data_IF_272282457807
#
_entry.id   IF_272282457807
#
_cell.length_a   1.000
_cell.length_b   1.000
_cell.length_c   1.000
_cell.angle_alpha   90.00
_cell.angle_beta   90.00
_cell.angle_gamma   90.00
#
_symmetry.space_group_name_H-M   'P 1'
#
loop_
_entity.id
_entity.type
_entity.pdbx_description
1 polymer ?
#
# COMPACT_ATOMS: atom_id res chain seq x y z
N UNK A 1 31.97 20.82 -39.08
CA UNK A 1 32.38 22.10 -38.15
C UNK A 1 31.14 22.49 -37.57
N UNK A 2 30.64 22.79 -36.19
CA UNK A 2 30.01 23.00 -35.28
C UNK A 2 28.76 21.88 -35.29
N UNK A 3 28.45 21.34 -33.90
CA UNK A 3 28.08 21.54 -32.70
C UNK A 3 28.09 20.14 -31.73
N UNK A 4 29.24 20.01 -31.34
CA UNK A 4 29.11 18.82 -30.28
C UNK A 4 29.99 19.69 -29.24
N UNK A 5 28.32 19.94 -28.39
CA UNK A 5 28.16 20.40 -26.62
C UNK A 5 26.92 20.20 -26.15
N UNK A 6 26.71 18.54 -26.02
CA UNK A 6 25.37 18.14 -25.75
C UNK A 6 25.02 18.49 -24.46
N UNK A 7 26.08 18.37 -23.34
CA UNK A 7 25.74 18.82 -22.00
C UNK A 7 25.59 20.19 -22.25
N UNK A 8 26.56 21.10 -22.34
CA UNK A 8 26.51 22.47 -22.03
C UNK A 8 25.36 23.57 -22.88
N UNK A 9 25.18 22.76 -23.58
CA UNK A 9 23.69 22.99 -24.96
C UNK A 9 22.44 22.64 -24.54
N UNK A 10 22.55 21.44 -23.59
CA UNK A 10 20.88 21.16 -23.21
C UNK A 10 20.76 21.75 -22.18
N UNK A 11 21.50 22.53 -21.32
CA UNK A 11 21.34 22.85 -19.96
C UNK A 11 21.30 24.42 -20.28
N UNK A 12 20.45 24.54 -21.08
CA UNK A 12 19.94 26.80 -21.32
C UNK A 12 19.17 26.78 -20.64
N UNK A 13 18.85 26.76 -19.55
CA UNK A 13 17.99 26.94 -17.98
C UNK A 13 18.39 26.34 -16.74
N UNK A 14 19.46 25.81 -16.80
CA UNK A 14 20.07 25.52 -15.14
C UNK A 14 21.28 26.35 -14.96
N UNK A 15 22.27 26.66 -14.23
CA UNK A 15 23.53 26.68 -14.12
C UNK A 15 24.29 25.12 -13.62
N UNK A 16 25.21 24.69 -14.22
CA UNK A 16 25.61 23.43 -14.03
C UNK A 16 27.37 23.59 -14.08
N UNK A 17 28.02 23.31 -12.39
CA UNK A 17 29.29 22.80 -12.17
C UNK A 17 29.60 21.36 -12.25
N UNK A 18 30.37 21.37 -13.15
CA UNK A 18 31.07 20.08 -13.30
C UNK A 18 32.38 19.78 -12.95
N UNK A 19 32.55 19.32 -11.37
CA UNK A 19 33.82 19.05 -11.07
C UNK A 19 34.69 17.92 -11.24
N UNK A 20 35.85 17.79 -12.20
CA UNK A 20 36.88 16.51 -12.12
C UNK A 20 37.31 16.20 -10.85
N UNK A 21 37.11 15.66 -10.18
CA UNK A 21 38.03 15.33 -9.07
C UNK A 21 39.03 14.69 -8.85
N UNK A 22 40.55 15.46 -9.67
CA UNK A 22 41.92 15.45 -10.17
C UNK A 22 42.81 16.57 -9.46
N UNK A 23 42.05 17.54 -9.38
CA UNK A 23 42.43 19.04 -9.03
C UNK A 23 41.59 20.31 -8.55
N UNK A 24 41.18 20.68 -7.48
CA UNK A 24 40.80 21.76 -7.09
C UNK A 24 39.87 21.45 -6.23
N UNK A 25 40.33 21.52 -4.78
CA UNK A 25 39.84 21.59 -3.51
C UNK A 25 39.23 22.82 -3.36
N UNK A 26 38.08 23.53 -3.34
CA UNK A 26 37.70 24.68 -2.76
C UNK A 26 36.16 24.95 -3.14
N UNK A 27 35.29 24.59 -2.26
CA UNK A 27 34.10 24.88 -2.06
C UNK A 27 33.43 23.72 -1.39
N UNK A 28 33.53 23.26 -0.11
CA UNK A 28 33.30 22.37 1.10
C UNK A 28 32.64 23.08 1.75
N UNK A 29 31.80 23.66 1.87
CA UNK A 29 30.43 23.57 2.84
C UNK A 29 30.41 22.66 4.39
N UNK A 30 31.13 22.81 5.09
CA UNK A 30 30.76 22.40 6.68
C UNK A 30 30.55 20.83 7.10
N UNK A 31 31.55 20.23 6.44
CA UNK A 31 30.80 18.51 6.60
C UNK A 31 32.14 17.94 6.53
N UNK A 32 32.58 17.25 7.78
CA UNK A 32 33.98 16.14 6.97
C UNK A 32 33.35 14.69 6.30
N UNK A 33 33.10 15.10 5.32
CA UNK A 33 32.53 13.52 4.36
C UNK A 33 34.13 12.87 4.43
N UNK A 34 33.89 11.80 5.15
CA UNK A 34 35.09 10.83 4.52
C UNK A 34 34.99 9.78 3.01
N UNK A 35 35.69 10.41 2.60
CA UNK A 35 36.47 9.26 1.69
C UNK A 35 36.36 7.80 1.65
N UNK A 36 35.25 6.80 2.08
CA UNK A 36 35.41 5.35 2.01
C UNK A 36 34.84 4.64 1.22
N UNK A 37 33.78 5.56 0.51
CA UNK A 37 32.62 4.31 -0.22
C UNK A 37 33.31 2.98 -1.23
N UNK A 38 33.82 3.63 -2.08
CA UNK A 38 34.28 2.36 -2.79
C UNK A 38 35.24 1.52 -2.53
N UNK A 39 35.85 1.21 -1.87
CA UNK A 39 37.26 0.21 -1.30
C UNK A 39 36.97 -1.34 -1.59
N UNK A 40 35.47 -1.90 -1.64
CA UNK A 40 35.27 -3.39 -1.89
C UNK A 40 34.67 -3.66 -3.02
N UNK A 41 34.56 -2.94 -4.18
CA UNK A 41 33.46 -4.26 -4.96
C UNK A 41 34.37 -4.75 -6.54
N UNK A 42 35.22 -5.50 -5.36
CA UNK A 42 35.56 -6.54 -6.59
C UNK A 42 34.69 -7.25 -7.74
N UNK A 43 34.74 -6.55 -8.88
CA UNK A 43 34.05 -7.54 -9.88
C UNK A 43 35.01 -8.43 -10.34
N UNK A 44 34.75 -9.71 -10.28
CA UNK A 44 34.96 -10.92 -11.36
C UNK A 44 34.71 -10.57 -12.08
N UNK A 45 36.16 -10.21 -13.12
CA UNK A 45 36.32 -9.97 -14.36
C UNK A 45 36.57 -12.34 -15.32
N UNK A 46 35.91 -12.42 -15.53
CA UNK A 46 35.81 -13.81 -16.28
C UNK A 46 36.32 -13.46 -17.42
N UNK A 47 37.63 -13.90 -17.56
CA UNK A 47 38.99 -13.53 -18.42
C UNK A 47 38.74 -14.78 -19.62
N UNK A 48 37.94 -14.79 -20.16
CA UNK A 48 37.85 -15.20 -21.68
C UNK A 48 36.72 -14.15 -23.03
N UNK A 49 37.99 -13.75 -23.29
CA UNK A 49 37.81 -13.27 -25.01
C UNK A 49 38.78 -11.95 -25.43
N UNK A 50 39.46 -12.40 -26.13
CA UNK A 50 39.82 -11.42 -26.86
C UNK A 50 39.96 -11.84 -28.66
N UNK A 51 39.91 -10.74 -29.53
CA UNK A 51 39.84 -9.53 -29.38
C UNK A 51 39.01 -9.07 -30.59
N UNK A 52 37.97 -8.56 -31.25
CA UNK A 52 37.31 -8.04 -32.05
C UNK A 52 35.93 -6.14 -31.52
N UNK A 53 36.63 -5.90 -30.79
CA UNK A 53 35.82 -4.66 -30.09
C UNK A 53 35.46 -3.95 -31.58
N UNK A 54 34.35 -4.05 -31.92
CA UNK A 54 34.30 -2.71 -32.64
C UNK A 54 34.39 -1.61 -31.90
N UNK A 55 35.10 -0.46 -31.98
CA UNK A 55 35.25 0.50 -31.23
C UNK A 55 34.10 0.99 -30.66
N UNK A 56 33.55 0.94 -29.23
CA UNK A 56 32.50 1.68 -28.83
C UNK A 56 33.06 3.26 -28.83
N UNK A 57 32.96 3.84 -29.43
CA UNK A 57 33.13 5.32 -29.92
C UNK A 57 32.58 6.05 -28.67
N UNK A 58 33.06 6.42 -27.68
CA UNK A 58 32.90 7.23 -26.60
C UNK A 58 33.43 8.48 -26.80
N UNK A 59 32.79 10.02 -26.53
CA UNK A 59 33.62 11.02 -27.03
C UNK A 59 34.50 11.39 -25.60
N UNK A 60 33.85 10.87 -24.38
CA UNK A 60 34.41 11.49 -22.85
C UNK A 60 34.15 10.22 -22.23
N UNK A 61 35.15 9.77 -21.11
CA UNK A 61 34.93 9.11 -20.03
C UNK A 61 35.60 9.32 -18.63
N UNK A 62 34.29 9.77 -17.77
CA UNK A 62 35.19 10.47 -16.70
C UNK A 62 34.81 9.35 -15.41
N UNK A 63 36.02 9.07 -14.69
CA UNK A 63 35.80 8.39 -13.66
C UNK A 63 36.03 9.23 -12.65
N UNK A 64 34.98 8.71 -11.17
CA UNK A 64 34.60 9.42 -10.02
C UNK A 64 34.04 10.57 -10.38
N UNK A 65 33.04 10.39 -10.84
CA UNK A 65 32.42 11.84 -11.86
C UNK A 65 31.36 12.31 -10.40
N UNK A 66 31.44 13.57 -10.58
CA UNK A 66 30.32 14.26 -9.76
C UNK A 66 29.99 16.25 -10.50
N UNK A 67 28.56 16.01 -10.44
CA UNK A 67 27.67 17.20 -10.55
C UNK A 67 26.74 17.58 -9.99
N UNK A 68 26.87 19.08 -9.67
CA UNK A 68 26.03 20.14 -9.00
C UNK A 68 25.22 20.83 -10.36
N UNK A 69 23.62 20.55 -9.79
CA UNK A 69 22.68 21.33 -10.90
C UNK A 69 22.10 22.59 -9.51
N UNK A 70 22.44 23.93 -9.85
CA UNK A 70 21.57 24.39 -9.43
C UNK A 70 20.17 25.25 -10.27
N UNK A 71 19.48 25.32 -10.12
CA UNK A 71 17.89 26.21 -10.50
C UNK A 71 17.91 28.04 -10.85
N UNK A 72 17.21 28.52 -11.54
CA UNK A 72 17.63 29.68 -11.98
C UNK A 72 17.57 31.06 -10.63
N UNK A 73 17.34 30.39 -9.38
CA UNK A 73 17.49 31.40 -8.59
C UNK A 73 18.82 30.77 -7.44
N UNK A 74 19.74 30.26 -8.38
CA UNK A 74 21.02 29.84 -7.86
C UNK A 74 21.04 28.69 -6.74
N UNK A 75 19.77 28.27 -6.54
CA UNK A 75 19.70 27.43 -5.45
C UNK A 75 20.00 25.86 -5.40
N UNK A 76 20.58 25.04 -4.44
CA UNK A 76 21.23 23.45 -5.55
C UNK A 76 19.92 22.68 -5.00
N UNK A 77 20.22 22.10 -6.06
CA UNK A 77 18.56 21.30 -6.58
C UNK A 77 18.77 20.01 -6.73
N UNK A 78 19.78 19.69 -7.33
CA UNK A 78 20.80 18.10 -7.69
C UNK A 78 22.28 17.83 -7.19
N UNK A 79 22.52 16.58 -6.57
CA UNK A 79 24.36 16.42 -6.54
C UNK A 79 24.07 14.96 -7.41
N UNK A 80 24.76 14.97 -8.15
CA UNK A 80 25.15 13.31 -8.49
C UNK A 80 26.60 13.03 -8.52
N UNK A 81 26.74 11.81 -8.18
CA UNK A 81 28.10 11.15 -8.02
C UNK A 81 27.65 9.74 -9.15
N UNK A 82 28.85 9.52 -9.75
CA UNK A 82 28.97 7.95 -10.25
C UNK A 82 30.50 7.50 -10.07
N UNK A 83 30.40 6.16 -10.36
CA UNK A 83 31.51 5.79 -10.58
C UNK A 83 32.22 6.03 -11.97
N UNK A 84 31.57 6.26 -12.70
CA UNK A 84 32.22 6.30 -14.44
C UNK A 84 30.78 6.98 -14.57
N UNK A 85 31.40 8.33 -15.63
CA UNK A 85 30.70 9.00 -16.71
C UNK A 85 30.91 8.41 -18.06
N UNK A 86 29.93 8.48 -18.92
CA UNK A 86 30.55 7.59 -20.38
C UNK A 86 29.61 8.59 -20.97
N UNK A 87 30.04 9.74 -22.51
CA UNK A 87 29.26 10.40 -23.37
C UNK A 87 29.97 9.77 -24.56
N UNK A 88 28.72 9.14 -25.44
CA UNK A 88 29.01 8.29 -26.33
C UNK A 88 28.35 9.13 -27.73
N UNK A 89 28.93 9.12 -28.80
CA UNK A 89 28.78 10.10 -29.96
C UNK A 89 27.43 10.00 -30.40
N UNK A 90 26.85 9.10 -30.41
CA UNK A 90 25.38 8.85 -31.23
C UNK A 90 24.45 8.33 -30.00
N UNK A 91 24.25 8.22 -28.79
CA UNK A 91 23.79 7.09 -27.41
C UNK A 91 23.72 8.35 -26.49
N UNK A 92 22.53 8.00 -25.68
CA UNK A 92 22.38 9.30 -24.41
C UNK A 92 24.01 8.88 -23.39
N UNK A 93 24.13 9.80 -22.93
CA UNK A 93 25.02 9.66 -21.72
C UNK A 93 24.91 8.92 -20.80
N UNK A 94 25.74 8.05 -20.31
CA UNK A 94 25.79 6.68 -19.33
C UNK A 94 26.55 7.16 -18.12
N UNK A 95 25.84 6.88 -17.02
CA UNK A 95 26.38 7.05 -15.24
C UNK A 95 26.47 5.61 -15.08
N UNK A 96 27.61 4.82 -14.84
CA UNK A 96 27.67 3.90 -14.03
C UNK A 96 27.75 3.95 -12.69
N UNK A 97 26.86 2.93 -11.96
CA UNK A 97 26.81 2.91 -10.40
C UNK A 97 26.20 4.84 -9.97
N UNK A 98 25.33 5.22 -10.48
CA UNK A 98 25.11 6.63 -9.90
C UNK A 98 24.52 6.73 -8.47
N UNK A 99 24.52 7.56 -7.78
CA UNK A 99 24.03 8.07 -6.73
C UNK A 99 23.50 9.39 -6.45
N UNK A 100 22.39 10.00 -6.81
CA UNK A 100 21.92 11.12 -7.48
C UNK A 100 20.67 11.69 -5.93
N UNK A 101 21.20 12.37 -5.39
CA UNK A 101 20.75 13.38 -4.35
C UNK A 101 20.01 14.22 -4.39
N UNK A 102 18.72 14.66 -4.12
CA UNK A 102 18.01 15.70 -4.51
C UNK A 102 17.78 16.74 -3.04
N UNK A 103 17.85 17.85 -3.04
CA UNK A 103 17.41 18.95 -1.91
C UNK A 103 15.77 20.02 -2.41
N UNK A 104 15.39 19.92 -1.10
CA UNK A 104 14.31 20.73 -0.48
C UNK A 104 14.65 22.14 -1.42
N UNK A 105 13.70 23.30 -0.96
CA UNK A 105 13.04 24.79 -0.86
C UNK A 105 15.01 25.41 -0.34
N UNK A 106 14.99 24.53 1.13
CA UNK A 106 15.72 24.66 2.06
C UNK A 106 17.30 24.51 1.78
N UNK A 107 17.58 23.72 1.04
CA UNK A 107 18.63 23.20 0.65
C UNK A 107 19.26 21.70 1.57
N UNK A 108 17.99 21.67 2.10
CA UNK A 108 18.14 20.47 3.20
C UNK A 108 18.18 18.65 1.82
N UNK A 109 19.14 17.88 2.30
CA UNK A 109 19.09 16.71 1.38
C UNK A 109 17.47 16.08 1.82
N UNK A 110 16.92 15.34 0.36
CA UNK A 110 15.85 15.47 0.94
C UNK A 110 15.47 13.86 0.34
N UNK A 111 15.60 13.44 -0.59
CA UNK A 111 16.07 11.93 -1.51
C UNK A 111 16.91 11.34 -2.08
N UNK A 112 17.81 10.39 -1.95
CA UNK A 112 18.60 9.49 -2.47
C UNK A 112 18.09 8.41 -3.85
N UNK A 113 18.41 8.60 -4.78
CA UNK A 113 18.37 7.58 -5.72
C UNK A 113 19.51 6.85 -6.38
N UNK A 114 19.55 5.74 -6.08
CA UNK A 114 20.85 4.64 -6.37
C UNK A 114 20.10 3.72 -7.57
N UNK A 115 20.99 3.26 -8.51
CA UNK A 115 20.79 2.14 -9.68
C UNK A 115 22.26 1.33 -10.05
N UNK A 116 22.00 0.40 -10.62
CA UNK A 116 23.45 -0.06 -11.60
C UNK A 116 23.48 0.72 -12.72
N UNK A 117 22.83 1.32 -13.53
CA UNK A 117 23.36 2.69 -14.09
C UNK A 117 22.15 3.96 -14.66
N UNK A 118 22.84 4.84 -14.69
CA UNK A 118 21.44 5.86 -15.63
C UNK A 118 21.73 6.33 -16.71
N UNK A 119 20.78 6.99 -17.54
CA UNK A 119 21.37 7.13 -19.00
C UNK A 119 20.32 8.89 -18.81
N UNK A 120 21.21 10.18 -18.64
CA UNK A 120 20.60 11.40 -19.30
C UNK A 120 20.07 11.51 -20.54
N UNK A 121 18.59 11.84 -20.73
CA UNK A 121 17.97 11.56 -22.10
C UNK A 121 18.04 13.34 -21.97
N UNK A 122 17.40 13.70 -23.54
CA UNK A 122 17.35 14.64 -23.54
C UNK A 122 15.74 15.70 -22.83
N UNK A 123 16.14 17.18 -22.90
CA UNK A 123 15.46 17.77 -21.70
C UNK A 123 15.58 18.06 -19.98
N UNK A 124 16.73 16.53 -19.61
CA UNK A 124 16.84 16.68 -18.61
C UNK A 124 16.22 15.80 -17.56
N UNK A 125 15.71 14.55 -18.54
CA UNK A 125 15.23 13.04 -18.09
C UNK A 125 16.19 12.46 -17.59
N UNK A 126 16.01 11.60 -16.64
CA UNK A 126 16.95 10.54 -16.46
C UNK A 126 16.08 9.50 -16.56
N UNK A 127 16.66 7.98 -16.81
CA UNK A 127 16.08 6.43 -17.40
C UNK A 127 17.53 5.79 -16.60
N UNK A 128 16.94 5.33 -14.61
CA UNK A 128 17.84 4.56 -14.34
C UNK A 128 17.11 2.71 -14.31
N UNK A 129 18.14 2.27 -14.82
CA UNK A 129 18.28 0.95 -15.11
C UNK A 129 19.43 -0.14 -13.65
N UNK A 130 18.60 -1.06 -13.93
CA UNK A 130 18.53 -2.11 -12.39
C UNK A 130 18.72 -1.79 -11.02
N UNK A 131 18.19 -2.59 -10.24
CA UNK A 131 18.02 -2.28 -8.75
C UNK A 131 18.23 -1.02 -8.01
N UNK A 132 17.31 0.00 -8.77
CA UNK A 132 16.62 1.25 -8.91
C UNK A 132 15.93 1.48 -7.41
N UNK A 133 16.51 2.40 -5.86
CA UNK A 133 16.47 1.85 -5.02
C UNK A 133 16.09 3.60 -5.12
N UNK A 134 15.00 4.27 -4.33
CA UNK A 134 14.81 5.33 -3.98
C UNK A 134 14.46 6.42 -2.30
N UNK A 135 14.59 6.08 -1.68
CA UNK A 135 14.77 6.61 -0.41
C UNK A 135 15.29 8.00 0.16
N UNK A 136 14.14 8.71 0.84
CA UNK A 136 14.65 9.69 1.88
C UNK A 136 16.24 9.20 2.59
N UNK A 137 16.30 10.80 2.69
CA UNK A 137 17.44 10.80 3.54
C UNK A 137 17.19 11.69 4.77
N UNK A 138 16.16 12.30 5.17
CA UNK A 138 15.63 12.01 6.23
C UNK A 138 14.09 12.05 6.79
N UNK A 139 13.74 11.72 7.99
CA UNK A 139 12.61 10.97 8.57
C UNK A 139 12.33 9.57 7.59
N UNK A 140 10.40 8.99 7.38
CA UNK A 140 10.43 8.16 8.15
C UNK A 140 10.63 6.85 7.23
N UNK A 141 11.64 6.39 6.64
CA UNK A 141 11.90 4.94 6.36
C UNK A 141 11.30 4.74 5.13
N UNK A 142 10.16 5.14 4.48
CA UNK A 142 9.80 5.12 3.16
C UNK A 142 10.46 4.97 1.95
N UNK A 143 10.41 3.48 1.02
CA UNK A 143 11.49 3.59 -0.13
C UNK A 143 10.76 2.94 -1.15
N UNK A 144 11.11 3.05 -1.98
CA UNK A 144 10.74 2.25 -3.32
C UNK A 144 11.53 1.87 -3.71
N UNK A 145 11.47 0.27 -4.57
CA UNK A 145 12.39 -0.06 -5.35
C UNK A 145 12.02 -1.09 -6.22
N UNK A 146 12.76 -0.78 -7.70
CA UNK A 146 11.73 -1.39 -8.56
C UNK A 146 13.04 -1.57 -10.27
N UNK A 147 13.29 -2.25 -11.06
CA UNK A 147 14.14 -2.43 -11.74
C UNK A 147 14.45 -1.50 -12.82
N UNK A 148 13.18 -0.26 -13.12
CA UNK A 148 13.24 1.00 -14.09
C UNK A 148 12.86 1.89 -13.40
N UNK A 149 13.60 3.24 -13.83
CA UNK A 149 12.45 4.37 -13.31
C UNK A 149 13.02 5.54 -14.18
N UNK A 150 11.81 5.96 -14.95
CA UNK A 150 12.14 7.08 -15.56
C UNK A 150 11.64 8.11 -14.34
N UNK A 151 12.88 9.79 -14.92
CA UNK A 151 12.53 11.01 -13.88
C UNK A 151 12.04 12.10 -15.27
N UNK A 152 11.43 12.48 -14.73
CA UNK A 152 11.58 13.92 -15.15
C UNK A 152 11.33 14.95 -14.08
N UNK A 153 12.27 15.68 -14.24
CA UNK A 153 12.85 16.78 -13.04
C UNK A 153 11.59 18.26 -13.15
N UNK A 154 11.48 18.18 -14.67
CA UNK A 154 10.59 19.33 -14.82
C UNK A 154 9.40 19.18 -14.48
N UNK A 155 8.86 18.27 -14.57
CA UNK A 155 7.42 17.92 -14.20
C UNK A 155 6.97 17.16 -13.15
N UNK A 156 7.82 17.26 -12.12
CA UNK A 156 7.98 16.41 -11.09
C UNK A 156 7.39 15.17 -11.11
N UNK A 157 7.57 14.41 -11.95
CA UNK A 157 7.01 12.93 -12.79
C UNK A 157 7.66 12.10 -12.74
N UNK A 158 7.66 10.65 -11.79
CA UNK A 158 8.34 9.28 -11.81
C UNK A 158 7.58 8.21 -12.30
N UNK A 159 7.91 7.57 -12.94
CA UNK A 159 7.19 6.31 -13.33
C UNK A 159 8.37 5.51 -13.50
N UNK A 160 7.44 3.97 -13.09
CA UNK A 160 8.39 2.46 -13.49
C UNK A 160 7.15 1.81 -14.64
N UNK A 161 7.57 1.03 -15.37
CA UNK A 161 6.74 0.35 -16.11
C UNK A 161 7.31 -1.49 -15.54
N UNK A 162 7.77 -1.43 -14.35
CA UNK A 162 8.11 -2.85 -14.33
C UNK A 162 7.29 -2.74 -12.66
N UNK A 163 7.98 -3.89 -12.06
CA UNK A 163 7.83 -4.22 -10.61
C UNK A 163 7.81 -3.17 -9.62
N UNK A 164 6.71 -2.76 -8.78
CA UNK A 164 7.49 -1.40 -7.60
C UNK A 164 7.03 -2.69 -6.13
N UNK A 165 8.24 -2.73 -5.66
CA UNK A 165 8.02 -2.38 -3.85
C UNK A 165 8.40 -1.23 -3.20
N UNK A 166 6.79 -0.97 -2.84
CA UNK A 166 6.95 0.08 -2.21
C UNK A 166 6.89 -0.12 -0.34
N UNK A 167 7.87 0.57 0.58
CA UNK A 167 7.64 0.35 1.69
C UNK A 167 7.70 1.51 2.86
N UNK A 168 6.31 1.36 3.51
CA UNK A 168 6.34 2.11 4.70
C UNK A 168 6.72 1.69 5.79
N UNK A 169 6.88 2.56 6.87
CA UNK A 169 6.86 2.24 8.49
C UNK A 169 6.06 0.89 8.67
N UNK A 170 4.54 0.52 8.18
CA UNK A 170 3.82 -0.12 8.80
C UNK A 170 3.74 -1.01 7.50
N UNK A 171 3.59 -0.44 6.36
CA UNK A 171 3.36 -1.52 5.19
C UNK A 171 4.70 -1.66 4.22
N UNK A 172 4.26 -3.08 3.73
CA UNK A 172 4.76 -3.42 2.25
C UNK A 172 4.09 -3.34 1.46
N UNK A 173 4.07 -2.77 0.24
CA UNK A 173 3.37 -2.93 -1.22
C UNK A 173 4.67 -3.68 -2.37
N UNK A 174 3.67 -4.60 -3.32
CA UNK A 174 4.08 -4.93 -4.18
C UNK A 174 3.08 -5.24 -5.53
N UNK A 175 3.57 -4.16 -6.16
CA UNK A 175 2.60 -4.00 -7.72
C UNK A 175 3.15 -4.62 -8.44
N UNK A 176 2.56 -4.83 -9.50
CA UNK A 176 3.21 -5.80 -10.42
C UNK A 176 3.71 -4.92 -12.26
N UNK A 177 2.85 -3.84 -12.15
CA UNK A 177 3.14 -3.37 -13.76
C UNK A 177 3.60 -1.80 -13.79
N UNK A 178 4.01 -1.76 -12.35
CA UNK A 178 4.27 -0.20 -12.40
C UNK A 178 4.07 0.48 -11.39
N UNK A 179 4.40 2.08 -11.44
CA UNK A 179 3.85 2.96 -10.59
C UNK A 179 3.82 4.28 -11.71
N UNK A 180 3.05 5.68 -10.97
CA UNK A 180 3.18 6.96 -11.68
C UNK A 180 3.21 7.48 -10.26
N UNK A 181 4.35 8.72 -10.15
CA UNK A 181 4.22 9.64 -8.65
C UNK A 181 4.43 10.93 -9.61
N UNK A 182 3.38 11.62 -8.93
CA UNK A 182 3.82 12.99 -8.96
C UNK A 182 4.95 13.19 -7.28
N UNK A 183 5.79 13.93 -7.56
CA UNK A 183 6.71 14.66 -6.50
C UNK A 183 5.92 15.42 -5.42
N UNK A 184 5.51 16.66 -6.02
CA UNK A 184 5.23 17.79 -5.96
C UNK A 184 3.78 17.59 -5.27
N UNK A 185 2.59 16.52 -5.66
CA UNK A 185 1.31 16.39 -5.17
C UNK A 185 1.46 15.24 -4.01
N UNK A 186 2.49 14.53 -3.55
CA UNK A 186 2.42 13.46 -3.15
C UNK A 186 1.71 12.59 -3.47
N UNK A 187 1.37 12.49 -4.69
CA UNK A 187 0.36 10.87 -4.86
C UNK A 187 1.34 10.54 -5.91
N UNK A 188 0.93 9.38 -5.79
CA UNK A 188 1.49 7.82 -6.02
C UNK A 188 0.37 6.75 -6.71
N UNK A 189 0.21 6.54 -8.18
CA UNK A 189 -0.41 5.03 -8.38
C UNK A 189 0.24 4.06 -8.79
N UNK A 190 0.13 2.61 -7.96
CA UNK A 190 0.85 1.56 -7.99
C UNK A 190 -0.59 1.08 -9.49
N UNK A 191 0.20 0.22 -10.43
CA UNK A 191 -0.66 -0.80 -10.91
C UNK A 191 -0.17 -1.84 -11.63
N UNK A 192 -1.50 -2.76 -11.71
CA UNK A 192 -1.59 -4.13 -11.81
C UNK A 192 -2.37 -4.65 -10.78
N UNK A 193 -1.99 -5.77 -10.24
CA UNK A 193 -1.96 -6.39 -9.23
C UNK A 193 -1.39 -6.33 -8.32
N UNK A 194 -1.80 -5.81 -6.89
CA UNK A 194 -1.39 -5.16 -5.85
C UNK A 194 -1.49 -6.02 -4.25
N UNK A 195 -0.13 -6.75 -3.68
CA UNK A 195 -0.73 -7.15 -2.57
C UNK A 195 -0.17 -6.09 -1.93
N UNK A 196 -0.84 -5.68 -0.52
CA UNK A 196 -0.36 -4.82 0.40
C UNK A 196 -0.39 -5.85 1.94
N UNK A 197 0.64 -5.49 2.61
CA UNK A 197 1.23 -6.32 3.70
C UNK A 197 0.68 -5.32 4.86
N UNK A 198 0.00 -5.40 5.51
CA UNK A 198 0.80 -4.75 6.97
C UNK A 198 0.60 -5.58 8.31
N UNK A 199 1.21 -4.54 8.99
CA UNK A 199 1.61 -5.06 10.45
C UNK A 199 0.28 -6.07 11.02
N UNK A 200 0.86 -6.91 11.61
CA UNK A 200 0.54 -8.07 12.53
C UNK A 200 -0.21 -9.25 10.89
N UNK A 201 0.62 -9.77 10.28
CA UNK A 201 0.35 -10.40 9.33
C UNK A 201 -0.91 -10.37 8.54
N UNK A 202 -1.46 -8.88 8.72
CA UNK A 202 -2.56 -9.04 7.86
C UNK A 202 -2.38 -8.71 6.53
N UNK A 203 -3.01 -9.08 5.37
CA UNK A 203 -2.94 -8.94 3.85
C UNK A 203 -4.34 -8.35 3.10
N UNK A 204 -3.75 -7.43 2.81
CA UNK A 204 -5.16 -6.79 1.50
C UNK A 204 -4.16 -7.08 -0.09
N UNK A 205 -5.27 -7.75 -0.92
CA UNK A 205 -5.26 -8.28 -2.30
C UNK A 205 -6.15 -7.00 -3.08
N UNK A 206 -5.71 -6.29 -4.03
CA UNK A 206 -6.15 -5.13 -5.02
C UNK A 206 -5.53 -5.35 -6.31
N UNK A 207 -6.44 -4.42 -6.95
CA UNK A 207 -5.91 -3.91 -8.31
C UNK A 207 -5.29 -2.46 -8.52
N UNK A 208 -4.60 -1.73 -9.00
CA UNK A 208 -4.74 -0.45 -8.87
C UNK A 208 -4.99 0.58 -7.86
N UNK A 209 -3.88 0.31 -6.80
CA UNK A 209 -3.67 1.14 -5.76
C UNK A 209 -3.54 2.41 -6.14
N UNK A 210 -3.77 3.52 -5.98
CA UNK A 210 -4.01 5.22 -5.15
C UNK A 210 -3.04 5.30 -4.06
N UNK A 211 -2.42 5.89 -3.70
CA UNK A 211 -1.74 6.79 -2.34
C UNK A 211 -1.79 8.24 -2.43
N UNK A 212 -2.32 8.57 -1.20
CA UNK A 212 -2.50 9.99 -1.61
C UNK A 212 -1.85 10.09 -0.42
N UNK A 213 -0.78 11.03 0.19
CA UNK A 213 -0.18 11.21 1.15
C UNK A 213 -0.25 12.52 1.50
N UNK A 214 -0.64 13.61 0.87
CA UNK A 214 -0.48 14.84 0.51
C UNK A 214 -0.91 15.74 2.05
N UNK A 215 -0.43 16.76 2.39
CA UNK A 215 -1.03 17.34 3.76
C UNK A 215 -0.57 16.46 5.00
N UNK A 216 -0.03 15.48 4.77
CA UNK A 216 0.28 14.37 5.88
C UNK A 216 -0.99 13.35 6.15
N UNK A 217 -1.58 13.51 5.13
CA UNK A 217 -2.70 12.27 5.35
C UNK A 217 -2.05 10.91 4.65
N UNK A 218 -2.31 10.19 5.44
CA UNK A 218 -1.94 8.07 4.31
C UNK A 218 -2.98 8.18 4.03
N UNK A 219 -3.46 7.72 2.78
CA UNK A 219 -4.77 7.27 2.61
C UNK A 219 -4.39 6.05 1.38
N UNK A 220 -4.72 5.24 1.36
CA UNK A 220 -4.69 4.20 0.43
C UNK A 220 -6.13 4.08 -0.27
N UNK A 221 -6.25 4.16 -1.82
CA UNK A 221 -7.59 3.91 -1.93
C UNK A 221 -7.38 2.71 -3.31
N UNK A 222 -8.40 2.05 -3.71
CA UNK A 222 -8.53 0.96 -4.73
C UNK A 222 -10.39 0.89 -5.23
N UNK A 223 -10.07 1.49 -6.65
CA UNK A 223 -11.95 1.22 -7.28
C UNK A 223 -12.02 -0.76 -7.80
N UNK A 224 -11.22 -1.15 -7.45
CA UNK A 224 -10.90 -2.65 -7.70
C UNK A 224 -11.35 -3.59 -6.20
N UNK A 225 -11.78 -5.10 -7.06
CA UNK A 225 -12.17 -5.54 -6.17
C UNK A 225 -11.34 -6.36 -5.28
N UNK A 226 -11.71 -6.42 -4.12
CA UNK A 226 -10.16 -5.88 -2.54
C UNK A 226 -10.62 -7.07 -1.84
N UNK A 227 -9.77 -8.19 -1.60
CA UNK A 227 -9.49 -8.93 -0.01
C UNK A 227 -8.59 -9.02 0.50
N UNK A 228 -8.97 -8.83 2.09
CA UNK A 228 -8.51 -8.53 3.19
C UNK A 228 -8.61 -10.14 3.75
N UNK A 229 -6.96 -10.13 4.39
CA UNK A 229 -6.71 -11.78 4.98
C UNK A 229 -6.64 -10.92 6.58
N UNK A 230 -7.01 -11.75 7.28
CA UNK A 230 -6.43 -11.96 8.23
C UNK A 230 -6.66 -12.89 9.19
N UNK A 231 -5.58 -13.31 10.08
CA UNK A 231 -5.51 -15.03 10.87
C UNK A 231 -6.80 -15.53 9.59
N UNK A 232 -7.85 -16.28 10.20
CA UNK A 232 -8.80 -17.23 9.54
C UNK A 232 -9.76 -16.51 8.93
N UNK A 233 -9.90 -15.29 9.13
CA UNK A 233 -10.95 -14.45 8.50
C UNK A 233 -10.45 -13.96 6.90
N UNK A 234 -11.23 -13.82 6.02
CA UNK A 234 -10.91 -13.62 4.94
C UNK A 234 -12.39 -12.88 4.58
N UNK A 235 -12.01 -11.33 4.32
CA UNK A 235 -13.12 -10.25 3.43
C UNK A 235 -12.88 -10.25 1.76
N UNK A 236 -13.71 -10.32 0.88
CA UNK A 236 -14.16 -10.00 -0.14
C UNK A 236 -15.08 -8.79 -0.79
N UNK A 237 -14.30 -7.72 -1.46
CA UNK A 237 -15.33 -6.43 -1.58
C UNK A 237 -15.05 -5.81 -2.98
N UNK A 238 -15.94 -5.01 -3.25
CA UNK A 238 -15.84 -4.60 -5.05
C UNK A 238 -14.58 -2.98 -4.89
N UNK A 239 -14.61 -2.41 -3.45
CA UNK A 239 -13.25 -1.83 -3.69
C UNK A 239 -12.74 -1.45 -2.23
N UNK A 240 -11.86 -0.60 -1.94
CA UNK A 240 -11.16 -0.32 -0.53
C UNK A 240 -10.54 1.24 -0.79
N UNK A 241 -10.97 1.77 0.53
CA UNK A 241 -10.24 3.05 1.24
C UNK A 241 -9.52 2.65 2.59
N UNK A 242 -8.29 2.58 2.62
CA UNK A 242 -7.72 2.46 3.86
C UNK A 242 -6.98 4.00 4.67
N UNK A 243 -7.44 3.97 5.37
CA UNK A 243 -7.26 5.02 6.87
C UNK A 243 -5.75 4.73 7.42
N UNK A 244 -4.64 5.07 6.88
CA UNK A 244 -3.43 4.79 7.35
C UNK A 244 -3.21 5.17 8.96
N UNK A 245 -3.52 6.38 9.20
CA UNK A 245 -3.62 7.12 10.67
C UNK A 245 -4.48 6.92 11.32
N UNK A 246 -6.07 6.33 10.79
CA UNK A 246 -6.90 6.28 12.28
C UNK A 246 -6.66 4.42 12.13
N UNK A 247 -6.03 3.67 11.22
CA UNK A 247 -6.05 2.62 11.18
C UNK A 247 -7.74 1.69 10.64
N UNK A 248 -8.23 2.01 9.54
CA UNK A 248 -9.69 2.15 9.72
C UNK A 248 -9.39 1.90 7.98
N UNK A 249 -9.81 0.69 7.80
CA UNK A 249 -10.08 0.34 6.29
C UNK A 249 -11.69 0.04 6.47
N UNK A 250 -12.25 0.88 5.31
CA UNK A 250 -13.68 0.76 4.48
C UNK A 250 -13.33 -0.08 3.09
N UNK A 251 -14.00 -1.48 3.31
CA UNK A 251 -14.61 -1.97 2.13
C UNK A 251 -15.88 -1.81 1.67
N UNK A 252 -15.48 -1.53 0.27
CA UNK A 252 -16.87 -0.50 -0.01
C UNK A 252 -17.42 -1.37 -1.06
N UNK A 253 -19.07 -1.03 -1.20
CA UNK A 253 -19.68 -2.10 -1.89
C UNK A 253 -20.43 -3.43 -1.54
N UNK A 254 -20.28 -4.23 -2.70
CA UNK A 254 -20.66 -5.43 -1.32
C UNK A 254 -19.26 -5.65 -0.80
N UNK A 255 -19.79 -6.27 0.28
CA UNK A 255 -19.16 -7.32 1.25
C UNK A 255 -19.26 -8.36 1.48
N UNK A 256 -18.25 -9.54 1.46
CA UNK A 256 -18.30 -10.74 1.74
C UNK A 256 -17.35 -11.39 3.06
N UNK A 257 -17.80 -11.80 4.30
CA UNK A 257 -16.55 -11.83 5.51
C UNK A 257 -16.81 -13.50 5.60
N UNK A 258 -16.07 -14.51 5.22
CA UNK A 258 -16.14 -15.78 5.11
C UNK A 258 -14.69 -16.06 6.48
N UNK A 259 -15.48 -16.58 7.29
CA UNK A 259 -15.30 -17.48 8.70
C UNK A 259 -15.61 -18.35 8.52
N UNK A 260 -14.25 -19.43 9.54
CA UNK A 260 -14.33 -20.61 9.22
C UNK A 260 -16.23 -21.67 9.51
N UNK A 261 -16.75 -21.24 9.99
CA UNK A 261 -18.11 -21.76 9.94
C UNK A 261 -19.05 -20.25 10.30
N UNK A 262 -18.69 -19.21 9.59
CA UNK A 262 -19.66 -18.47 9.43
C UNK A 262 -19.19 -17.68 8.14
N UNK A 263 -20.62 -17.44 7.81
CA UNK A 263 -20.96 -16.64 5.97
C UNK A 263 -21.56 -15.07 6.37
N UNK A 264 -20.94 -13.99 6.43
CA UNK A 264 -21.64 -13.03 6.24
C UNK A 264 -21.48 -12.23 5.03
N UNK A 265 -22.88 -11.81 4.46
CA UNK A 265 -22.83 -10.91 3.25
C UNK A 265 -23.29 -9.60 4.09
N UNK A 266 -22.90 -8.26 3.67
CA UNK A 266 -23.06 -7.15 3.65
C UNK A 266 -22.93 -6.11 2.17
N UNK A 267 -22.95 -5.19 3.10
CA UNK A 267 -22.27 -3.95 1.82
C UNK A 267 -21.72 -2.67 3.06
N UNK A 268 -20.51 -1.80 2.54
CA UNK A 268 -19.82 -0.60 2.99
C UNK A 268 -19.39 -1.72 4.39
N UNK A 269 -18.65 -2.38 4.45
CA UNK A 269 -17.91 -2.77 5.22
C UNK A 269 -17.29 -2.18 6.38
N UNK A 270 -16.76 -1.86 7.60
CA UNK A 270 -15.79 -1.09 7.87
C UNK A 270 -14.78 -2.00 9.07
N UNK A 271 -13.94 -2.14 8.89
CA UNK A 271 -12.80 -2.84 9.40
C UNK A 271 -11.72 -2.07 10.62
N UNK A 272 -12.01 -1.71 11.69
CA UNK A 272 -11.43 -0.78 12.65
C UNK A 272 -10.30 -1.35 13.77
N UNK A 273 -8.99 -0.85 13.45
CA UNK A 273 -7.71 -1.72 14.47
C UNK A 273 -7.32 -1.01 14.87
N UNK A 274 -8.23 0.41 15.09
CA UNK A 274 -7.41 1.76 16.11
C UNK A 274 -6.84 1.08 17.45
N UNK A 275 -8.04 -0.03 17.88
CA UNK A 275 -7.62 -0.50 19.52
C UNK A 275 -7.05 -1.57 19.48
N UNK A 276 -6.60 -1.80 18.60
CA UNK A 276 -5.29 -3.20 18.63
C UNK A 276 -6.30 -4.21 18.46
N UNK A 277 -7.81 -4.15 18.69
CA UNK A 277 -8.69 -5.35 18.24
C UNK A 277 -9.92 -4.94 17.01
N UNK A 278 -9.70 -6.10 16.22
CA UNK A 278 -10.31 -5.88 14.71
C UNK A 278 -11.84 -5.98 15.02
N UNK A 279 -12.54 -4.86 14.67
CA UNK A 279 -13.89 -4.64 14.96
C UNK A 279 -14.31 -4.70 13.46
N UNK A 280 -15.41 -5.57 13.05
CA UNK A 280 -16.04 -5.24 12.12
C UNK A 280 -17.56 -4.83 11.83
N UNK A 281 -17.85 -4.18 11.74
CA UNK A 281 -19.43 -3.01 11.06
C UNK A 281 -19.71 -2.51 10.01
N UNK A 282 -20.97 -2.78 9.85
CA UNK A 282 -21.55 -2.32 8.53
C UNK A 282 -23.07 -1.99 9.30
N UNK A 283 -23.44 -0.66 9.21
CA UNK A 283 -24.88 0.27 9.18
C UNK A 283 -25.83 -0.36 8.30
N UNK A 284 -25.75 -1.44 7.13
CA UNK A 284 -26.27 -1.81 6.04
C UNK A 284 -27.04 -3.61 6.50
N UNK A 285 -28.03 -3.48 6.12
CA UNK A 285 -28.93 -4.80 6.02
C UNK A 285 -27.54 -6.38 5.33
N UNK A 286 -27.70 -7.17 6.52
CA UNK A 286 -26.62 -8.12 6.80
C UNK A 286 -27.27 -8.98 6.59
N UNK A 287 -26.91 -10.29 5.48
CA UNK A 287 -27.07 -11.86 5.89
C UNK A 287 -26.44 -12.01 6.62
N UNK A 288 -26.34 -12.71 7.86
CA UNK A 288 -25.33 -14.20 8.45
C UNK A 288 -25.80 -15.52 8.60
N UNK A 289 -25.09 -15.95 7.71
CA UNK A 289 -25.34 -17.53 7.42
C UNK A 289 -24.44 -18.50 8.62
N UNK A 290 -24.93 -19.30 9.60
CA UNK A 290 -24.60 -20.44 10.00
C UNK A 290 -24.61 -22.09 9.30
N UNK A 291 -23.84 -23.21 9.92
CA UNK A 291 -24.60 -24.13 9.57
C UNK A 291 -25.96 -24.61 9.71
N UNK A 292 -26.83 -23.89 10.46
CA UNK A 292 -28.29 -24.13 10.94
C UNK A 292 -29.18 -23.22 10.53
N UNK A 293 -28.63 -21.58 10.46
CA UNK A 293 -29.60 -20.83 10.10
C UNK A 293 -28.97 -19.46 9.21
N UNK A 294 -29.89 -19.01 8.53
CA UNK A 294 -29.82 -17.80 7.99
C UNK A 294 -30.59 -16.52 9.08
N UNK A 295 -29.54 -15.34 9.11
CA UNK A 295 -30.02 -14.39 10.36
C UNK A 295 -30.09 -13.19 9.24
N UNK A 296 -31.22 -12.26 9.35
CA UNK A 296 -31.24 -11.37 8.74
C UNK A 296 -31.48 -10.02 9.80
N UNK A 297 -30.12 -8.70 9.40
CA UNK A 297 -30.24 -7.92 10.83
C UNK A 297 -30.46 -6.71 9.64
N UNK A 298 -30.44 -4.88 10.21
CA UNK A 298 -30.61 -3.93 9.44
C UNK A 298 -28.94 -3.55 9.77
N UNK A 299 -28.05 -3.84 10.52
CA UNK A 299 -26.92 -3.36 10.30
C UNK A 299 -25.88 -5.10 11.55
N UNK A 300 -24.84 -4.36 11.44
CA UNK A 300 -24.14 -5.40 12.35
C UNK A 300 -22.56 -4.94 12.93
N UNK A 301 -22.04 -5.52 14.34
CA UNK A 301 -20.93 -5.22 14.77
C UNK A 301 -20.31 -6.22 15.22
N UNK A 302 -19.16 -6.70 15.30
CA UNK A 302 -18.17 -8.27 15.02
C UNK A 302 -17.05 -7.76 15.73
N UNK A 303 -17.37 -8.06 17.14
CA UNK A 303 -15.78 -8.22 18.11
C UNK A 303 -15.13 -9.82 17.69
N UNK A 304 -14.56 -10.12 16.24
CA UNK A 304 -13.71 -11.39 16.47
C UNK A 304 -13.06 -12.12 17.06
N UNK A 305 -12.17 -11.37 18.05
CA UNK A 305 -11.57 -11.78 18.75
C UNK A 305 -12.21 -12.40 20.03
N UNK A 306 -13.48 -11.31 20.29
CA UNK A 306 -14.52 -11.52 21.73
C UNK A 306 -15.15 -13.06 20.97
N UNK A 307 -15.22 -13.27 19.94
CA UNK A 307 -16.73 -14.09 18.87
C UNK A 307 -17.98 -13.67 19.14
N UNK A 308 -17.89 -12.86 19.55
CA UNK A 308 -19.32 -11.66 20.26
C UNK A 308 -19.79 -10.63 18.51
N UNK A 309 -20.90 -11.29 17.80
CA UNK A 309 -21.27 -10.42 16.49
C UNK A 309 -22.94 -10.06 17.19
N UNK A 310 -23.09 -8.61 16.90
CA UNK A 310 -24.18 -7.52 17.46
C UNK A 310 -25.23 -7.67 16.18
N UNK A 311 -26.38 -8.20 16.00
CA UNK A 311 -27.24 -7.71 14.38
C UNK A 311 -28.41 -6.44 15.22
N UNK A 312 -28.23 -5.84 14.32
CA UNK A 312 -28.80 -4.63 14.99
C UNK A 312 -30.35 -4.60 14.06
N UNK A 313 -30.98 -3.41 14.82
CA UNK A 313 -32.25 -3.38 14.67
C UNK A 313 -33.21 -4.52 14.11
N UNK A 314 -34.15 -4.45 13.04
CA UNK A 314 -34.85 -5.66 12.96
C UNK A 314 -34.25 -6.96 12.49
N UNK A 315 -34.48 -8.13 13.27
CA UNK A 315 -33.68 -9.39 12.79
C UNK A 315 -34.92 -10.31 13.02
N UNK A 316 -34.40 -11.47 11.81
CA UNK A 316 -35.37 -12.65 11.40
C UNK A 316 -33.90 -13.80 11.52
N UNK A 317 -34.46 -14.88 12.32
CA UNK A 317 -33.74 -15.89 12.32
C UNK A 317 -34.68 -16.92 11.80
N UNK A 318 -34.44 -17.05 10.25
CA UNK A 318 -34.41 -18.85 9.57
C UNK A 318 -33.75 -20.10 10.17
N UNK A 319 -34.34 -20.64 10.71
CA UNK A 319 -33.62 -22.04 10.91
C UNK A 319 -33.91 -22.96 10.08
N UNK A 320 -32.98 -24.03 10.09
CA UNK A 320 -33.13 -25.55 8.88
C UNK A 320 -34.50 -25.93 9.67
N UNK A 321 -34.95 -26.31 10.53
CA UNK A 321 -36.07 -26.78 11.20
C UNK A 321 -37.22 -26.00 10.45
N UNK A 322 -37.65 -25.17 9.69
CA UNK A 322 -38.74 -24.07 9.12
C UNK A 322 -38.51 -23.38 10.74
N UNK A 323 -38.53 -22.97 11.19
CA UNK A 323 -38.70 -22.09 12.87
C UNK A 323 -38.18 -21.21 11.87
N UNK A 324 -38.83 -20.11 12.28
CA UNK A 324 -38.88 -18.57 12.14
C UNK A 324 -38.93 -17.93 13.64
N UNK A 325 -37.87 -16.52 14.03
CA UNK A 325 -37.75 -16.18 14.99
C UNK A 325 -37.60 -14.52 14.67
N UNK A 326 -38.12 -13.49 14.83
CA UNK A 326 -38.35 -12.09 14.31
C UNK A 326 -38.17 -11.29 15.80
N UNK A 327 -37.25 -10.87 15.88
CA UNK A 327 -36.99 -9.66 17.21
C UNK A 327 -36.33 -8.62 16.55
N UNK A 328 -35.92 -7.67 17.66
CA UNK A 328 -35.08 -6.54 17.39
C UNK A 328 -33.37 -6.99 17.63
N UNK A 329 -32.40 -6.97 17.45
CA UNK A 329 -30.93 -6.14 18.34
C UNK A 329 -30.52 -7.87 19.11
N UNK A 330 -30.41 -8.58 18.43
CA UNK A 330 -29.62 -9.61 18.58
C UNK A 330 -28.18 -10.00 18.74
N UNK A 331 -27.32 -10.23 19.95
CA UNK A 331 -26.03 -11.13 20.12
C UNK A 331 -26.46 -12.59 19.73
N UNK A 332 -24.63 -12.85 19.49
CA UNK A 332 -24.57 -13.92 18.72
C UNK A 332 -23.19 -13.97 19.54
N UNK A 333 -23.21 -15.09 20.73
CA UNK A 333 -22.36 -15.74 21.41
C UNK A 333 -21.32 -16.55 21.18
N UNK A 334 -20.46 -16.55 20.46
CA UNK A 334 -19.47 -18.03 20.65
C UNK A 334 -18.35 -17.81 21.55
N UNK A 335 -18.25 -17.36 22.46
CA UNK A 335 -17.07 -17.33 23.24
C UNK A 335 -16.47 -18.66 24.11
N UNK A 336 -17.39 -19.43 24.55
CA UNK A 336 -17.36 -20.27 25.74
C UNK A 336 -17.78 -22.05 24.99
N UNK A 337 -17.22 -22.04 23.19
CA UNK A 337 -16.97 -22.44 23.18
C UNK A 337 -18.71 -23.26 22.46
N UNK A 338 -19.68 -22.29 23.34
CA UNK A 338 -21.46 -23.13 22.50
C UNK A 338 -21.73 -21.87 21.84
N UNK A 339 -22.32 -21.84 20.62
CA UNK A 339 -23.23 -20.85 20.40
C UNK A 339 -24.55 -20.62 20.80
N UNK A 340 -24.64 -19.02 21.25
CA UNK A 340 -25.69 -18.42 22.08
C UNK A 340 -26.49 -17.53 21.15
N UNK A 341 -27.83 -17.69 20.95
CA UNK A 341 -28.37 -15.94 20.48
C UNK A 341 -28.94 -16.02 21.89
N UNK A 342 -28.97 -13.98 21.76
CA UNK A 342 -29.10 -13.62 23.02
C UNK A 342 -30.05 -12.11 22.42
N UNK A 343 -31.67 -11.73 23.41
CA UNK A 343 -32.46 -10.81 23.11
C UNK A 343 -32.75 -10.37 24.17
N UNK A 344 -32.84 -9.32 24.69
CA UNK A 344 -33.93 -8.36 25.70
C UNK A 344 -34.95 -7.71 24.90
N UNK A 345 -35.24 -7.76 23.63
CA UNK A 345 -36.03 -6.98 22.88
C UNK A 345 -37.20 -8.41 22.81
N UNK A 346 -39.03 -7.87 22.10
CA UNK A 346 -39.61 -8.95 22.08
C UNK A 346 -39.50 -9.74 21.03
N UNK A 347 -40.07 -10.68 20.59
CA UNK A 347 -39.42 -12.04 20.38
C UNK A 347 -40.77 -12.61 19.39
N UNK A 348 -40.76 -12.87 18.53
CA UNK A 348 -41.83 -13.57 17.87
C UNK A 348 -41.24 -15.08 17.35
N UNK A 349 -41.73 -16.28 17.81
CA UNK A 349 -41.05 -17.79 17.88
C UNK A 349 -42.20 -18.40 17.04
N UNK A 350 -42.06 -18.41 15.67
CA UNK A 350 -42.90 -19.78 15.17
C UNK A 350 -42.37 -20.86 14.40
N UNK A 351 -43.18 -21.85 14.78
CA UNK A 351 -42.95 -23.31 14.13
C UNK A 351 -44.16 -24.23 13.58
N UNK A 352 -44.01 -25.31 13.25
CA UNK A 352 -45.32 -25.55 13.30
C UNK A 352 -46.45 -26.14 13.56
N UNK A 353 -46.26 -26.10 15.17
CA UNK A 353 -46.95 -26.73 15.80
C UNK A 353 -46.90 -25.86 16.97
N UNK A 354 -46.43 -24.46 17.15
CA UNK A 354 -46.06 -23.40 17.70
C UNK A 354 -46.01 -22.22 17.60
N UNK A 355 -46.72 -20.97 17.87
CA UNK A 355 -46.88 -19.87 18.04
C UNK A 355 -46.63 -19.09 19.20
N UNK A 356 -45.18 -18.47 19.93
CA UNK A 356 -45.16 -17.82 20.71
C UNK A 356 -44.07 -16.59 20.89
N UNK A 357 -44.88 -15.70 21.75
CA UNK A 357 -44.36 -14.23 21.84
C UNK A 357 -43.98 -14.31 23.16
N UNK A 358 -42.94 -13.27 23.50
CA UNK A 358 -42.04 -12.98 24.81
C UNK A 358 -41.34 -11.46 24.62
N UNK A 359 -40.33 -11.16 25.97
CA UNK A 359 -40.15 -9.99 25.71
C UNK A 359 -38.87 -9.84 25.82
N UNK A 360 -37.62 -11.28 25.69
CA UNK A 360 -36.13 -11.40 25.61
C UNK A 360 -36.59 -12.98 25.10
N UNK A 361 -35.45 -13.76 25.11
CA UNK A 361 -34.73 -14.74 24.95
C UNK A 361 -33.32 -15.53 24.93
N UNK A 362 -33.29 -16.20 25.38
CA UNK A 362 -31.63 -16.92 25.73
C UNK A 362 -32.37 -18.29 24.69
N UNK A 363 -31.06 -18.30 24.42
CA UNK A 363 -31.14 -19.50 23.40
C UNK A 363 -29.88 -20.71 22.97
N UNK A 364 -29.68 -21.58 23.16
CA UNK A 364 -28.71 -22.46 23.44
C UNK A 364 -28.73 -23.23 22.11
N UNK A 365 -28.05 -22.75 20.67
CA UNK A 365 -27.75 -23.45 19.33
C UNK A 365 -27.95 -25.02 19.73
N UNK A 366 -26.82 -25.53 20.75
CA UNK A 366 -26.27 -26.66 20.40
C UNK A 366 -26.98 -27.35 20.90
N UNK A 367 -27.60 -27.23 22.08
CA UNK A 367 -28.67 -27.58 22.88
C UNK A 367 -30.28 -27.92 22.77
N UNK A 368 -30.44 -26.78 21.24
CA UNK A 368 -31.35 -26.21 20.90
C UNK A 368 -32.40 -26.49 22.30
N UNK A 369 -32.49 -25.60 23.15
CA UNK A 369 -33.00 -25.01 24.32
C UNK A 369 -33.01 -23.39 24.43
N UNK A 370 -34.41 -23.18 24.46
CA UNK A 370 -34.30 -21.29 24.42
C UNK A 370 -35.56 -21.38 25.57
N UNK A 371 -34.56 -19.95 26.12
CA UNK A 371 -35.54 -19.75 28.06
C UNK A 371 -35.69 -18.32 26.81
N UNK A 372 -37.35 -18.40 27.08
CA UNK A 372 -38.25 -17.20 27.32
C UNK A 372 -38.72 -16.48 28.84
N UNK A 373 -38.52 -15.03 28.23
CA UNK A 373 -38.57 -14.24 29.62
C UNK A 373 -39.96 -12.91 29.38
N UNK A 374 -39.82 -12.41 30.22
CA UNK A 374 -41.12 -10.81 30.28
C UNK A 374 -42.24 -11.25 30.16
N UNK A 375 -42.80 -12.45 30.77
CA UNK A 375 -44.32 -12.85 29.75
C UNK A 375 -44.38 -13.57 28.60
N UNK A 376 -44.49 -14.75 28.47
CA UNK A 376 -45.11 -15.85 27.57
C UNK A 376 -45.91 -15.92 27.19
N UNK A 377 -46.59 -15.62 25.60
CA UNK A 377 -47.99 -16.40 25.42
C UNK A 377 -47.29 -17.05 24.19
N UNK A 378 -48.33 -18.13 24.67
CA UNK A 378 -48.06 -19.35 23.36
C UNK A 378 -49.12 -19.75 22.82
N UNK A 379 -49.67 -20.29 21.41
CA UNK A 379 -50.41 -21.12 21.17
C UNK A 379 -49.83 -22.50 20.45
N UNK A 380 -50.42 -23.56 20.94
CA UNK A 380 -50.10 -24.53 20.37
C UNK A 380 -51.57 -25.39 19.58
N UNK A 381 -51.04 -26.29 18.86
CA UNK A 381 -51.82 -27.32 18.17
C UNK A 381 -52.25 -28.22 18.53
#
# INVERSE_FOLDING_TARGET
>A
MMKNLQLINTIKITISIIVVIGVIGFLISKTPLSLYFFQNSELKTDNRISPEVESISYTEKIDNFALQEFNESQELTQHTKAKTYINYKNSPTTLLLPVITTYDKDGLPEYQINSESANYLDEGNIKFIGNVIIKPITGDGHHVETEELFVSPKNNNLHSNSKVNYYDKRTHIESKDGMKMNTKDEKMDLFGYTDIKLDNDQTLKTKNLSIDRSKGNERYHSKFATTYISGDNRVNSEAMDLDMQENILNLIGKAKIENKDVLINTTNLVIDQSSGQERYYSKHNTEYLTQNDKIYSEAIDIDMKGNISYLYGKVKILQSSGTIIDTNNLEINKSNGMEVYKTNDKIHYKSRTVDLKATGMHYDVSRQIMELNGGVFGVYE
#
